data_IF_131500763758
#
_entry.id   IF_131500763758
#
_cell.length_a   1.000
_cell.length_b   1.000
_cell.length_c   1.000
_cell.angle_alpha   90.00
_cell.angle_beta   90.00
_cell.angle_gamma   90.00
#
_symmetry.space_group_name_H-M   'P 1'
#
loop_
_entity.id
_entity.type
_entity.pdbx_description
1 polymer ?
#
# COMPACT_ATOMS: atom_id res chain seq x y z
N UNK A 1 -24.69 1.84 11.07
CA UNK A 1 -23.75 1.72 11.22
C UNK A 1 -23.87 0.89 10.15
N UNK A 2 -22.99 0.88 8.60
CA UNK A 2 -22.82 -0.16 8.01
C UNK A 2 -21.78 -0.88 8.05
N UNK A 3 -21.97 -2.52 8.55
CA UNK A 3 -21.36 -3.40 8.38
C UNK A 3 -20.55 -3.20 7.50
N UNK A 4 -19.39 -2.81 7.13
CA UNK A 4 -18.03 -3.14 6.16
C UNK A 4 -17.72 -4.33 6.25
N UNK A 5 -18.03 -5.46 5.13
CA UNK A 5 -17.50 -6.32 5.18
C UNK A 5 -16.22 -6.26 5.14
N UNK A 6 -15.04 -6.60 5.81
CA UNK A 6 -13.91 -6.85 5.61
C UNK A 6 -12.87 -7.78 4.61
N UNK A 7 -12.45 -6.76 4.35
CA UNK A 7 -11.53 -7.51 2.71
C UNK A 7 -11.12 -8.54 2.97
N UNK A 8 -11.70 -9.54 2.04
CA UNK A 8 -10.94 -10.59 1.56
C UNK A 8 -10.31 -10.82 0.71
N UNK A 9 -9.36 -12.11 0.58
CA UNK A 9 -8.43 -11.91 -0.31
C UNK A 9 -8.74 -11.99 -2.42
N UNK A 10 -10.21 -12.01 -2.81
CA UNK A 10 -10.82 -11.65 -3.92
C UNK A 10 -11.02 -10.13 -4.23
N UNK A 11 -11.55 -9.38 -2.76
CA UNK A 11 -11.82 -8.09 -3.04
C UNK A 11 -10.57 -7.13 -3.25
N UNK A 12 -9.26 -8.29 -2.47
CA UNK A 12 -8.10 -7.49 -2.54
C UNK A 12 -7.35 -7.56 -3.95
N UNK A 13 -7.55 -8.62 -4.54
CA UNK A 13 -7.01 -8.74 -5.85
C UNK A 13 -7.72 -7.83 -6.99
N UNK A 14 -8.83 -7.68 -6.67
CA UNK A 14 -9.62 -6.90 -7.28
C UNK A 14 -9.42 -5.26 -7.51
N UNK A 15 -9.14 -5.17 -6.16
CA UNK A 15 -8.71 -3.81 -5.21
C UNK A 15 -7.19 -3.14 -6.22
N UNK A 16 -6.10 -4.37 -5.90
CA UNK A 16 -4.50 -3.82 -6.18
C UNK A 16 -4.86 -4.03 -7.99
N UNK A 17 -5.95 -4.79 -8.55
CA UNK A 17 -5.65 -4.16 -9.78
C UNK A 17 -5.84 -3.06 -10.28
N UNK A 18 -7.02 -2.66 -9.86
CA UNK A 18 -7.74 -1.35 -9.87
C UNK A 18 -6.27 -0.44 -9.72
N UNK A 19 -5.72 -0.20 -8.68
CA UNK A 19 -4.60 0.33 -8.17
C UNK A 19 -3.62 0.01 -9.26
N UNK A 20 -3.13 -1.01 -9.74
CA UNK A 20 -1.93 -0.97 -10.64
C UNK A 20 -2.26 -0.17 -12.19
N UNK A 21 -3.30 -0.47 -12.43
CA UNK A 21 -4.38 0.15 -13.41
C UNK A 21 -4.11 1.92 -13.30
N UNK A 22 -4.10 2.94 -11.87
CA UNK A 22 -4.74 3.70 -11.76
C UNK A 22 -2.76 4.76 -11.32
N UNK A 23 -2.51 4.03 -10.86
CA UNK A 23 -1.28 4.53 -10.13
C UNK A 23 -0.09 3.71 -10.60
N UNK A 24 1.22 4.69 -10.42
CA UNK A 24 2.45 4.03 -10.51
C UNK A 24 3.21 3.86 -8.77
N UNK A 25 3.63 2.58 -8.79
CA UNK A 25 4.14 2.22 -7.69
C UNK A 25 5.62 2.79 -7.50
N UNK A 26 6.09 3.68 -6.98
CA UNK A 26 7.36 3.87 -6.94
C UNK A 26 8.40 3.52 -5.84
N UNK A 27 9.43 2.52 -5.48
CA UNK A 27 9.90 2.19 -4.53
C UNK A 27 11.46 3.75 -4.59
N UNK A 28 11.61 4.04 -3.77
CA UNK A 28 12.44 5.56 -3.17
C UNK A 28 13.20 5.80 -2.43
N UNK A 29 14.23 5.61 -1.99
CA UNK A 29 15.45 5.99 -1.10
C UNK A 29 14.69 7.12 0.05
N UNK A 30 14.35 6.33 1.29
CA UNK A 30 14.17 7.22 2.05
C UNK A 30 14.92 8.17 3.19
N UNK A 31 16.36 7.55 3.35
CA UNK A 31 17.30 7.98 3.74
C UNK A 31 17.61 9.48 2.84
N UNK A 32 17.31 9.96 1.40
CA UNK A 32 17.85 10.90 0.70
C UNK A 32 17.19 12.23 1.47
N UNK A 33 17.97 13.05 1.14
CA UNK A 33 17.48 14.58 1.51
C UNK A 33 16.08 14.79 1.42
N UNK A 34 15.70 14.72 0.01
CA UNK A 34 14.11 14.47 -0.52
C UNK A 34 12.76 14.09 0.64
N UNK A 35 13.16 13.18 1.00
CA UNK A 35 12.24 12.40 1.76
C UNK A 35 12.96 12.29 3.76
N UNK A 36 13.71 13.23 3.77
CA UNK A 36 13.72 13.25 5.65
C UNK A 36 12.61 13.44 6.23
N UNK A 37 12.00 13.91 6.01
CA UNK A 37 10.54 14.60 6.48
C UNK A 37 9.79 13.62 6.83
N UNK A 38 9.45 12.74 5.64
CA UNK A 38 8.60 11.32 6.01
C UNK A 38 9.47 10.49 6.84
N UNK A 39 10.89 10.42 7.21
CA UNK A 39 11.96 9.07 7.67
C UNK A 39 11.78 9.82 9.53
N UNK A 40 11.37 11.01 9.40
CA UNK A 40 11.68 11.59 10.71
C UNK A 40 10.20 11.55 11.89
N UNK A 41 9.57 11.36 11.18
CA UNK A 41 7.84 10.84 11.25
C UNK A 41 7.87 9.40 11.06
N UNK A 42 8.16 8.55 11.38
CA UNK A 42 8.28 7.14 10.93
C UNK A 42 7.58 6.69 9.71
N UNK A 43 7.64 7.34 9.04
CA UNK A 43 6.60 7.11 7.69
C UNK A 43 7.48 5.93 6.35
N UNK A 44 7.03 5.43 6.47
CA UNK A 44 7.66 3.73 5.63
C UNK A 44 6.76 3.92 4.29
N UNK A 45 5.82 4.43 3.53
CA UNK A 45 4.85 4.64 2.47
C UNK A 45 4.03 5.64 2.45
N UNK A 46 3.70 6.27 1.30
CA UNK A 46 2.27 7.15 0.98
C UNK A 46 1.91 7.38 -0.19
N UNK A 47 0.88 7.64 -0.05
CA UNK A 47 0.16 7.96 -1.54
C UNK A 47 0.13 9.59 -1.79
N UNK A 48 0.59 9.76 -2.75
CA UNK A 48 -0.08 10.84 -3.74
C UNK A 48 -1.37 10.69 -4.51
N UNK A 49 -2.02 10.86 -4.14
CA UNK A 49 -3.34 11.18 -5.05
C UNK A 49 -3.21 12.39 -6.28
N UNK A 50 -3.20 13.35 -6.05
CA UNK A 50 -2.73 14.36 -7.42
C UNK A 50 -1.93 13.61 -8.42
N UNK A 51 -0.57 13.38 -7.79
CA UNK A 51 -0.12 12.67 -8.57
C UNK A 51 -0.26 11.31 -8.98
N UNK A 52 -0.74 10.70 -8.80
CA UNK A 52 -1.40 9.15 -9.21
C UNK A 52 0.02 8.34 -8.43
N UNK A 53 0.78 8.06 -7.38
CA UNK A 53 1.58 7.63 -7.13
C UNK A 53 1.22 7.26 -5.51
N UNK A 54 1.92 5.89 -5.15
CA UNK A 54 1.82 4.94 -3.90
C UNK A 54 3.78 5.35 -3.83
N UNK A 55 4.13 5.48 -2.66
CA UNK A 55 5.91 5.18 -2.38
C UNK A 55 5.82 4.94 -1.27
N UNK A 56 6.94 3.65 -1.43
CA UNK A 56 7.35 2.55 -0.82
C UNK A 56 8.89 2.52 -0.89
N UNK A 57 9.21 2.91 0.78
CA UNK A 57 10.71 2.70 1.01
C UNK A 57 11.30 1.24 0.51
N UNK A 58 12.46 1.61 -0.34
CA UNK A 58 13.03 0.27 -0.70
C UNK A 58 13.62 -0.82 0.32
N UNK A 59 13.84 0.06 1.52
CA UNK A 59 14.63 -0.46 2.51
C UNK A 59 14.00 -1.25 3.49
N UNK A 60 12.96 -1.56 3.41
CA UNK A 60 11.94 -2.31 4.15
C UNK A 60 11.98 -3.26 4.43
N UNK A 61 12.67 -3.88 5.87
CA UNK A 61 12.49 -5.35 5.63
C UNK A 61 11.03 -5.93 5.64
N UNK A 62 10.86 -7.16 5.17
CA UNK A 62 9.80 -8.05 4.29
C UNK A 62 8.20 -7.78 5.21
N UNK A 63 8.43 -7.90 6.28
CA UNK A 63 7.27 -8.38 7.37
C UNK A 63 6.54 -6.39 7.30
N UNK A 64 7.84 -5.52 7.07
CA UNK A 64 7.29 -4.00 7.58
C UNK A 64 6.91 -3.53 5.77
N UNK A 65 7.90 -3.91 4.51
CA UNK A 65 7.20 -3.72 3.70
C UNK A 65 5.80 -4.84 3.19
N UNK A 66 4.85 -5.83 4.10
CA UNK A 66 3.79 -6.06 3.83
C UNK A 66 3.07 -5.29 4.59
N UNK A 67 3.44 -5.14 5.82
CA UNK A 67 2.38 -3.98 6.66
C UNK A 67 1.99 -2.90 5.83
N UNK A 68 3.46 -1.89 5.95
CA UNK A 68 3.24 -0.33 4.60
C UNK A 68 2.13 -0.63 3.64
N UNK A 69 2.27 -1.81 2.93
CA UNK A 69 1.62 -2.24 1.69
C UNK A 69 0.19 -2.29 1.83
N UNK A 70 -0.39 -3.42 2.52
CA UNK A 70 -1.90 -3.45 3.19
C UNK A 70 -2.41 -1.88 3.32
N UNK A 71 -1.22 -1.52 4.27
CA UNK A 71 -2.12 0.15 4.60
C UNK A 71 -2.24 1.42 3.60
N UNK A 72 -1.39 1.15 2.75
CA UNK A 72 -1.27 2.26 1.83
C UNK A 72 -2.53 1.99 0.41
N UNK A 73 -2.47 0.53 0.59
CA UNK A 73 -3.81 0.06 -0.42
C UNK A 73 -5.21 0.05 0.35
N UNK A 74 -5.07 0.08 1.57
CA UNK A 74 -6.93 -0.11 2.54
C UNK A 74 -6.41 2.11 2.23
N UNK A 75 -5.63 2.92 2.28
CA UNK A 75 -6.10 4.44 1.86
C UNK A 75 -6.24 4.25 0.67
N UNK A 76 -5.78 3.91 -0.14
CA UNK A 76 -6.14 4.29 -1.68
C UNK A 76 -7.93 3.54 -1.63
N UNK A 77 -8.41 2.40 -1.48
CA UNK A 77 -9.34 1.90 -1.12
C UNK A 77 -10.73 2.59 -0.60
N UNK A 78 -10.15 3.53 0.61
CA UNK A 78 -11.12 3.87 1.72
C UNK A 78 -11.56 5.31 0.79
N UNK A 79 -10.08 5.90 0.35
CA UNK A 79 -10.40 6.88 -0.24
C UNK A 79 -11.44 6.94 -1.18
N UNK A 80 -11.08 5.81 -2.41
CA UNK A 80 -11.99 5.29 -3.68
C UNK A 80 -13.49 5.39 -3.15
N UNK A 81 -13.67 4.68 -2.19
CA UNK A 81 -15.16 4.01 -1.30
C UNK A 81 -15.64 5.22 -1.16
N UNK A 82 -15.39 6.04 -0.17
CA UNK A 82 -15.59 6.99 0.71
C UNK A 82 -14.80 8.29 0.76
N UNK A 83 -14.48 8.56 -0.23
CA UNK A 83 -13.63 9.83 -0.66
C UNK A 83 -13.04 10.53 0.81
N UNK A 84 -12.63 9.66 1.89
CA UNK A 84 -12.10 10.20 2.75
C UNK A 84 -10.51 9.34 2.65
N UNK A 85 -9.48 10.24 3.66
CA UNK A 85 -8.20 9.58 3.75
C UNK A 85 -8.44 9.38 5.40
N UNK A 86 -8.47 8.21 5.62
CA UNK A 86 -7.90 7.62 6.71
C UNK A 86 -6.86 6.70 6.89
N UNK A 87 -6.62 7.39 8.39
CA UNK A 87 -5.07 6.72 8.79
C UNK A 87 -5.03 6.68 10.27
N UNK A 88 -6.20 6.26 10.70
CA UNK A 88 -6.67 6.25 12.18
C UNK A 88 -6.43 4.42 12.31
N UNK A 89 -6.51 3.91 14.19
CA UNK A 89 -6.13 2.46 14.23
C UNK A 89 -6.87 1.74 13.79
N UNK A 90 -8.52 1.51 13.06
CA UNK A 90 -8.81 0.90 12.60
C UNK A 90 -8.34 0.60 11.39
N UNK A 91 -7.52 1.33 10.34
CA UNK A 91 -7.02 0.88 8.89
C UNK A 91 -5.73 0.24 9.10
N UNK A 92 -4.72 0.68 10.67
CA UNK A 92 -3.79 -0.28 11.19
C UNK A 92 -4.22 -1.33 11.51
N UNK A 93 -5.50 -1.52 12.39
CA UNK A 93 -5.96 -2.80 12.67
C UNK A 93 -5.95 -3.79 11.72
N UNK A 94 -6.96 -3.04 10.75
CA UNK A 94 -6.89 -4.25 9.08
C UNK A 94 -6.34 -4.45 8.27
N UNK A 95 -5.11 -3.59 8.10
CA UNK A 95 -3.23 -3.88 7.86
C UNK A 95 -2.75 -4.79 8.18
N UNK A 96 -2.66 -5.05 9.67
CA UNK A 96 -2.50 -6.22 10.28
C UNK A 96 -3.29 -7.60 10.20
N UNK A 97 -4.63 -7.20 9.97
CA UNK A 97 -5.55 -8.62 9.42
C UNK A 97 -5.31 -9.42 8.07
N UNK A 98 -5.00 -8.16 7.37
CA UNK A 98 -4.88 -8.73 5.65
C UNK A 98 -3.11 -9.38 5.98
N UNK A 99 -2.36 -8.92 6.80
CA UNK A 99 -1.09 -9.53 6.91
C UNK A 99 -0.93 -11.18 7.27
N UNK A 100 -2.08 -11.70 8.47
CA UNK A 100 -2.41 -12.41 8.90
C UNK A 100 -3.28 -13.45 8.23
N UNK A 101 -3.84 -13.17 7.54
CA UNK A 101 -5.16 -14.18 6.80
C UNK A 101 -3.54 -14.54 5.70
N UNK A 102 -3.58 -16.07 5.23
CA UNK A 102 -2.24 -16.38 4.40
C UNK A 102 -2.75 -15.85 3.02
N UNK A 103 -3.94 -16.11 2.43
CA UNK A 103 -4.81 -15.28 0.79
C UNK A 103 -4.61 -13.97 1.06
N UNK A 104 -4.85 -13.39 1.76
CA UNK A 104 -4.62 -11.80 1.36
C UNK A 104 -2.77 -11.95 1.25
N UNK A 105 -2.23 -12.21 2.25
CA UNK A 105 -0.75 -11.48 2.15
C UNK A 105 0.09 -12.36 0.81
N UNK A 106 -0.57 -13.57 0.67
CA UNK A 106 -0.51 -14.24 -0.77
C UNK A 106 -0.48 -13.31 -1.84
N UNK A 107 -1.42 -12.61 -1.94
CA UNK A 107 -2.09 -11.54 -3.44
C UNK A 107 -1.39 -10.35 -2.94
N UNK A 108 -1.30 -10.10 -1.84
CA UNK A 108 0.02 -8.53 -1.76
C UNK A 108 1.07 -8.79 -2.18
N UNK A 109 1.84 -10.22 -1.71
CA UNK A 109 3.26 -10.50 -2.00
C UNK A 109 3.08 -10.44 -3.76
N UNK A 110 2.41 -11.19 -3.99
CA UNK A 110 1.96 -11.28 -5.66
C UNK A 110 2.67 -10.04 -6.24
N UNK A 111 1.51 -8.90 -5.94
CA UNK A 111 1.64 -7.14 -6.30
C UNK A 111 2.71 -6.71 -6.11
N UNK A 112 3.36 -6.75 -4.75
CA UNK A 112 4.36 -6.09 -4.33
C UNK A 112 6.03 -6.89 -5.12
N UNK A 113 6.00 -8.54 -5.55
CA UNK A 113 6.86 -8.56 -6.45
C UNK A 113 6.88 -8.26 -7.97
N UNK A 114 5.62 -7.96 -8.58
CA UNK A 114 5.24 -7.52 -9.79
C UNK A 114 5.53 -5.98 -9.88
N UNK A 115 5.32 -4.98 -8.82
CA UNK A 115 6.32 -4.02 -8.61
C UNK A 115 7.75 -3.67 -8.80
N UNK A 116 8.32 -4.51 -7.54
CA UNK A 116 9.72 -4.61 -7.68
C UNK A 116 10.32 -5.14 -8.72
N UNK A 117 9.58 -6.14 -9.63
CA UNK A 117 9.98 -6.53 -10.87
C UNK A 117 10.14 -5.75 -12.19
N UNK A 118 8.86 -5.20 -11.88
CA UNK A 118 8.29 -3.89 -13.15
C UNK A 118 9.72 -3.00 -13.30
N UNK A 119 10.66 -3.32 -12.55
CA UNK A 119 12.35 -2.25 -12.93
C UNK A 119 12.49 -2.69 -14.27
N UNK A 120 12.03 -3.39 -15.03
CA UNK A 120 12.73 -3.77 -16.58
C UNK A 120 11.72 -3.68 -17.22
N UNK A 121 10.85 -2.37 -17.50
CA UNK A 121 10.42 -1.95 -18.50
C UNK A 121 10.03 0.02 -18.38
N UNK A 122 11.38 0.40 -18.49
CA UNK A 122 11.15 1.60 -18.95
C UNK A 122 11.25 1.52 -20.48
N UNK A 123 10.18 2.39 -21.10
CA UNK A 123 10.64 2.92 -22.45
C UNK A 123 10.06 4.57 -22.69
#
# INVERSE_FOLDING_TARGET
>A
MRNHAAMDALLLDDVLRKIFDAFSIVYADFEGEEYRPYRERGIKGFVRFDERKIFFDYCLPPDEEDRTWAHEVLSVYYYWLMGIIRHDDEVEMEARRLCEDEGCLAILRRYQRAAREGRIQGE
#
